data_IF_333773623382
#
_entry.id   IF_333773623382
#
_cell.length_a   1.000
_cell.length_b   1.000
_cell.length_c   1.000
_cell.angle_alpha   90.00
_cell.angle_beta   90.00
_cell.angle_gamma   90.00
#
_symmetry.space_group_name_H-M   'P 1'
#
loop_
_entity.id
_entity.type
_entity.pdbx_description
1 polymer ?
#
# COMPACT_ATOMS: atom_id res chain seq x y z
N UNK A 1 7.50 19.66 8.73
CA UNK A 1 8.82 19.20 9.27
C UNK A 1 9.10 18.54 7.56
N UNK A 2 10.64 18.75 6.95
CA UNK A 2 11.03 18.19 5.88
C UNK A 2 10.65 16.58 5.91
N UNK A 3 10.25 15.80 4.41
CA UNK A 3 10.26 14.67 4.27
C UNK A 3 11.39 13.93 5.00
N UNK A 4 12.63 14.17 4.68
CA UNK A 4 13.76 13.53 5.40
C UNK A 4 13.70 13.46 7.15
N UNK A 5 13.35 14.70 7.93
CA UNK A 5 13.37 14.52 9.32
C UNK A 5 12.02 13.84 9.41
N UNK A 6 11.27 13.89 8.39
CA UNK A 6 10.31 13.06 8.85
C UNK A 6 10.30 11.47 9.07
N UNK A 7 11.48 10.78 7.47
CA UNK A 7 11.49 9.57 7.69
C UNK A 7 12.77 9.18 8.96
N UNK A 8 13.07 9.93 9.70
CA UNK A 8 14.22 9.93 10.66
C UNK A 8 13.29 9.85 11.89
N UNK A 9 12.52 10.78 12.08
CA UNK A 9 12.32 11.43 13.54
C UNK A 9 10.86 11.27 14.08
N UNK A 10 9.96 10.54 13.15
CA UNK A 10 8.54 9.76 13.48
C UNK A 10 8.90 8.64 14.02
N UNK A 11 8.88 8.39 15.22
CA UNK A 11 8.72 7.66 16.39
C UNK A 11 7.78 7.11 17.17
N UNK A 12 7.63 5.56 17.61
CA UNK A 12 6.91 5.68 18.89
C UNK A 12 7.41 6.56 20.31
N UNK A 13 6.51 6.32 21.21
CA UNK A 13 6.64 6.71 22.63
C UNK A 13 8.04 5.93 22.83
N UNK A 14 9.16 6.70 23.57
CA UNK A 14 9.88 6.01 23.85
C UNK A 14 9.90 5.02 24.85
N UNK A 15 10.18 3.81 25.22
CA UNK A 15 10.17 3.16 26.70
C UNK A 15 11.02 3.57 28.50
N UNK A 16 10.61 3.16 29.14
CA UNK A 16 11.18 3.64 30.44
C UNK A 16 12.97 3.84 29.84
N UNK A 17 13.65 2.87 29.15
CA UNK A 17 14.88 2.97 29.12
C UNK A 17 15.30 4.39 28.27
N UNK A 18 14.39 5.16 28.18
CA UNK A 18 14.80 6.38 27.02
C UNK A 18 15.52 6.35 25.70
N UNK A 19 15.23 5.24 24.68
CA UNK A 19 16.31 4.69 23.88
C UNK A 19 16.17 5.90 22.81
N UNK A 20 17.29 5.91 21.60
CA UNK A 20 17.46 6.80 20.78
C UNK A 20 16.43 6.62 19.42
N UNK A 21 16.69 5.16 19.34
CA UNK A 21 15.64 4.56 18.22
C UNK A 21 14.76 3.39 18.93
N UNK A 22 13.96 3.28 17.99
CA UNK A 22 13.03 2.67 18.43
C UNK A 22 13.29 1.03 18.30
N UNK A 23 13.22 0.05 19.82
CA UNK A 23 13.35 -1.22 19.96
C UNK A 23 12.67 -2.09 19.14
N UNK A 24 13.39 -2.94 18.92
CA UNK A 24 12.46 -4.00 18.11
C UNK A 24 11.58 -5.32 19.09
N UNK A 25 10.65 -4.51 18.93
CA UNK A 25 9.25 -5.63 19.83
C UNK A 25 8.81 -7.11 19.33
N UNK A 26 10.00 -8.29 19.57
CA UNK A 26 9.94 -9.37 19.69
C UNK A 26 9.01 -10.40 20.17
N UNK A 27 7.79 -10.13 20.18
CA UNK A 27 6.18 -10.47 21.08
C UNK A 27 5.37 -11.02 20.00
N UNK A 28 5.10 -11.67 20.34
CA UNK A 28 3.57 -11.82 19.92
C UNK A 28 2.44 -11.78 20.54
N UNK A 29 2.19 -11.47 21.71
CA UNK A 29 1.30 -10.71 22.67
C UNK A 29 2.13 -9.42 23.77
N UNK A 30 1.01 -8.83 23.78
CA UNK A 30 1.21 -7.81 25.19
C UNK A 30 0.18 -8.16 26.88
N UNK A 31 0.91 -7.81 27.90
CA UNK A 31 0.20 -8.39 29.03
C UNK A 31 -0.66 -6.86 29.62
N UNK A 32 -1.86 -7.31 30.22
CA UNK A 32 -2.55 -6.20 30.52
C UNK A 32 -2.03 -6.21 32.44
N UNK A 33 -2.70 -5.54 32.79
CA UNK A 33 -2.28 -4.96 34.48
C UNK A 33 -3.61 -6.25 35.24
N UNK A 34 -4.50 -5.93 34.20
CA UNK A 34 -5.79 -6.36 35.00
C UNK A 34 -7.00 -6.59 34.05
N UNK A 35 -7.66 -7.30 34.30
CA UNK A 35 -8.59 -8.53 33.41
C UNK A 35 -9.60 -7.49 32.46
N UNK A 36 -9.78 -5.72 33.20
CA UNK A 36 -10.81 -4.88 32.33
C UNK A 36 -10.12 -3.90 31.50
N UNK A 37 -8.96 -3.97 31.90
CA UNK A 37 -7.64 -3.21 31.03
C UNK A 37 -8.21 -4.08 29.70
N UNK A 38 -7.57 -5.58 29.66
CA UNK A 38 -7.90 -6.19 28.55
C UNK A 38 -9.12 -6.72 27.64
N UNK A 39 -9.87 -6.30 28.18
CA UNK A 39 -11.36 -6.30 27.90
C UNK A 39 -11.82 -5.05 26.83
N UNK A 40 -11.45 -3.92 27.74
CA UNK A 40 -11.42 -2.90 27.10
C UNK A 40 -10.40 -2.82 25.67
N UNK A 41 -9.76 -3.04 25.85
CA UNK A 41 -8.38 -3.47 24.62
C UNK A 41 -9.34 -4.61 23.83
N UNK A 42 -9.92 -5.41 24.07
CA UNK A 42 -10.27 -6.54 22.92
C UNK A 42 -11.98 -6.11 22.43
N UNK A 43 -12.42 -4.73 23.33
CA UNK A 43 -13.71 -4.55 22.76
C UNK A 43 -13.12 -2.90 21.79
N UNK A 44 -12.33 -2.75 21.72
CA UNK A 44 -11.59 -1.54 20.72
C UNK A 44 -11.79 -0.42 21.24
N UNK A 45 -11.77 -0.35 22.81
CA UNK A 45 -12.41 0.92 23.64
C UNK A 45 -10.81 1.48 24.23
N UNK A 46 -10.12 1.12 24.32
CA UNK A 46 -8.70 1.54 23.83
C UNK A 46 -7.22 0.98 22.74
N UNK A 47 -6.27 1.86 22.23
CA UNK A 47 -5.57 1.88 21.47
C UNK A 47 -4.63 1.01 21.90
N UNK A 48 -4.88 -0.16 23.01
CA UNK A 48 -3.60 -0.85 23.46
C UNK A 48 -3.10 -2.36 22.78
N UNK A 49 -1.75 -2.19 22.54
CA UNK A 49 -1.47 -3.75 21.49
C UNK A 49 -1.66 -4.50 22.42
N UNK A 50 -2.70 -5.45 21.70
CA UNK A 50 -2.95 -7.15 22.08
C UNK A 50 -2.36 -8.32 21.71
N UNK A 51 -1.90 -8.33 20.26
CA UNK A 51 -1.37 -9.38 19.61
C UNK A 51 -0.99 -8.73 18.50
N UNK A 52 0.69 -8.84 18.14
CA UNK A 52 2.04 -8.53 17.09
C UNK A 52 0.99 -8.91 15.97
N UNK A 53 -0.31 -9.73 15.56
CA UNK A 53 -0.78 -9.41 14.11
C UNK A 53 -1.83 -8.58 14.06
N UNK A 54 -2.44 -7.62 14.74
CA UNK A 54 -3.12 -7.07 14.89
C UNK A 54 -2.10 -5.32 14.99
N UNK A 55 -1.67 -5.40 15.81
CA UNK A 55 -0.79 -4.05 16.41
C UNK A 55 0.52 -4.07 17.00
N UNK A 56 1.53 -4.07 16.55
CA UNK A 56 3.21 -3.85 16.78
C UNK A 56 3.62 -2.76 16.86
N UNK A 57 4.63 -2.11 17.97
CA UNK A 57 5.02 -0.40 18.33
C UNK A 57 5.84 -0.54 17.03
N UNK A 58 6.46 -1.36 16.67
CA UNK A 58 7.76 -1.30 15.70
C UNK A 58 7.18 -1.22 14.07
N UNK A 59 6.00 -2.06 14.14
CA UNK A 59 5.21 -1.99 12.37
C UNK A 59 4.33 -0.92 12.47
N UNK A 60 3.79 -0.54 13.70
CA UNK A 60 3.10 1.12 14.35
C UNK A 60 4.30 2.22 13.12
N UNK A 61 5.17 2.16 13.83
CA UNK A 61 6.41 3.20 12.98
C UNK A 61 6.25 3.11 11.72
N UNK A 62 6.59 1.83 10.96
CA UNK A 62 7.05 1.93 9.88
C UNK A 62 5.95 2.40 9.23
N UNK A 63 4.69 2.16 9.41
CA UNK A 63 3.70 2.56 8.96
C UNK A 63 3.27 3.95 9.14
N UNK A 64 3.13 4.48 10.22
CA UNK A 64 2.91 6.04 10.24
C UNK A 64 4.23 6.81 9.22
N UNK A 65 4.98 6.15 9.29
CA UNK A 65 6.28 7.08 8.00
C UNK A 65 6.19 7.08 6.97
N UNK A 66 5.54 5.64 6.59
CA UNK A 66 4.86 5.72 5.25
C UNK A 66 4.22 6.45 5.08
N UNK A 67 2.88 6.70 6.16
CA UNK A 67 1.64 7.58 5.66
C UNK A 67 2.18 8.90 5.89
N UNK A 68 3.13 9.67 6.57
CA UNK A 68 3.39 10.82 6.51
C UNK A 68 4.49 10.99 4.64
N UNK A 69 5.14 10.12 4.60
CA UNK A 69 5.88 10.46 3.78
C UNK A 69 5.20 10.62 2.21
N UNK A 70 4.08 9.57 2.08
CA UNK A 70 3.20 9.73 1.21
C UNK A 70 2.16 10.06 1.46
N UNK A 71 1.80 11.02 2.73
CA UNK A 71 0.90 12.54 2.52
C UNK A 71 -0.51 11.96 2.05
N UNK A 72 -0.91 10.48 2.95
CA UNK A 72 -1.67 9.12 3.50
C UNK A 72 -2.46 9.77 4.33
N UNK A 73 -3.90 8.90 4.40
CA UNK A 73 -4.83 9.23 5.25
C UNK A 73 -3.99 8.21 7.10
N UNK A 74 -4.18 7.36 6.47
CA UNK A 74 -3.78 6.14 7.18
C UNK A 74 -3.02 5.05 6.41
N UNK A 75 -2.73 4.07 7.23
CA UNK A 75 -1.58 2.99 6.41
C UNK A 75 -2.02 1.70 7.14
N UNK A 76 -1.72 0.35 6.09
CA UNK A 76 -1.60 -0.81 7.08
C UNK A 76 -0.12 -1.57 6.21
N UNK A 77 0.48 -2.34 7.19
CA UNK A 77 1.63 -3.29 6.86
C UNK A 77 1.03 -4.01 6.65
N UNK A 78 1.58 -5.08 5.82
CA UNK A 78 1.36 -6.67 4.84
C UNK A 78 2.57 -7.36 5.30
N UNK A 79 2.82 -8.88 5.26
CA UNK A 79 4.01 -9.68 5.31
C UNK A 79 4.53 -9.59 4.33
N UNK A 80 4.39 -8.97 2.95
CA UNK A 80 5.25 -9.15 1.81
C UNK A 80 4.42 -7.48 0.92
N UNK A 81 5.21 -6.80 -0.43
CA UNK A 81 4.15 -6.15 -0.97
C UNK A 81 2.98 -6.95 -2.14
N UNK A 82 3.75 -8.50 -2.04
CA UNK A 82 2.46 -9.08 -2.89
C UNK A 82 1.77 -9.36 -2.05
N UNK A 83 1.09 -9.32 -1.00
CA UNK A 83 0.20 -9.45 0.01
C UNK A 83 -0.93 -8.15 -0.17
N UNK A 84 -0.05 -6.70 -0.35
CA UNK A 84 -0.37 -5.76 -0.06
C UNK A 84 -1.48 -5.67 -1.26
N UNK A 85 -0.53 -5.81 -2.83
CA UNK A 85 -1.24 -5.88 -3.92
C UNK A 85 -2.33 -6.53 -3.86
N UNK A 86 -2.50 -8.01 -3.29
CA UNK A 86 -3.67 -8.87 -3.49
C UNK A 86 -4.45 -8.41 -2.31
N UNK A 87 -4.20 -8.16 -1.14
CA UNK A 87 -4.74 -7.56 -0.51
C UNK A 87 -6.03 -6.43 -1.07
N UNK A 88 -5.19 -5.23 -1.81
CA UNK A 88 -6.12 -4.16 -1.93
C UNK A 88 -7.01 -4.41 -2.85
N UNK A 89 -6.45 -5.66 -3.82
CA UNK A 89 -7.85 -5.95 -4.64
C UNK A 89 -9.05 -6.98 -4.05
N UNK A 90 -8.28 -7.95 -3.41
CA UNK A 90 -9.47 -8.44 -2.48
C UNK A 90 -10.55 -7.32 -1.41
N UNK A 91 -9.99 -6.65 -0.67
CA UNK A 91 -10.83 -5.81 0.19
C UNK A 91 -11.71 -5.15 -0.98
N UNK A 92 -11.30 -4.62 -1.95
CA UNK A 92 -12.21 -3.12 -3.01
C UNK A 92 -12.93 -4.44 -3.76
N UNK A 93 -12.42 -5.08 -4.43
CA UNK A 93 -13.31 -5.39 -5.66
C UNK A 93 -14.13 -7.00 -4.73
N UNK A 94 -15.25 -7.31 -5.92
CA UNK A 94 -16.23 -8.53 -5.78
C UNK A 94 -16.64 -8.65 -6.90
N UNK A 95 -17.21 -10.24 -6.83
CA UNK A 95 -17.68 -10.70 -8.09
C UNK A 95 -18.35 -9.71 -9.30
N UNK A 96 -17.88 -9.75 -10.34
CA UNK A 96 -19.26 -8.95 -11.55
C UNK A 96 -18.20 -7.23 -11.44
N UNK A 97 -16.94 -7.06 -10.62
CA UNK A 97 -16.41 -5.74 -10.77
C UNK A 97 -15.36 -6.03 -11.67
N UNK A 98 -14.62 -5.09 -12.55
CA UNK A 98 -13.49 -5.02 -13.26
C UNK A 98 -12.01 -4.32 -12.60
N UNK A 99 -11.23 -4.95 -12.73
CA UNK A 99 -9.76 -4.31 -12.64
C UNK A 99 -9.07 -3.79 -14.23
N UNK A 100 -8.72 -2.55 -14.31
CA UNK A 100 -8.16 -2.18 -15.41
C UNK A 100 -6.83 -1.83 -15.22
N UNK A 101 -5.78 -2.41 -15.56
CA UNK A 101 -4.57 -2.09 -15.45
C UNK A 101 -3.44 -1.20 -16.61
N UNK A 102 -2.39 -1.09 -16.58
CA UNK A 102 -1.27 -1.09 -17.78
C UNK A 102 -0.78 -2.66 -18.22
N UNK A 103 -0.61 -2.66 -18.99
CA UNK A 103 -0.03 -4.11 -19.56
C UNK A 103 1.81 -4.48 -19.16
N UNK A 104 2.36 -3.13 -18.69
CA UNK A 104 3.20 -3.05 -18.27
C UNK A 104 3.55 -3.03 -16.88
N UNK A 105 3.74 -4.42 -16.11
CA UNK A 105 3.34 -4.61 -14.49
C UNK A 105 4.74 -5.54 -14.01
N UNK A 106 4.65 -5.69 -13.02
CA UNK A 106 5.29 -6.45 -12.29
C UNK A 106 4.81 -7.93 -12.25
N UNK A 107 5.85 -8.83 -13.18
CA UNK A 107 5.21 -10.20 -13.26
C UNK A 107 4.18 -11.29 -12.55
N UNK A 108 4.59 -11.04 -11.12
CA UNK A 108 3.60 -11.75 -10.28
C UNK A 108 2.04 -10.91 -9.93
N UNK A 109 2.12 -10.24 -10.18
CA UNK A 109 0.86 -8.70 -10.33
C UNK A 109 0.20 -9.23 -11.33
N UNK A 110 0.78 -9.31 -12.74
CA UNK A 110 0.10 -9.48 -13.87
C UNK A 110 -0.55 -11.13 -13.43
N UNK A 111 0.24 -11.76 -12.93
CA UNK A 111 -0.19 -13.21 -12.68
C UNK A 111 -1.71 -13.50 -11.67
N UNK A 112 -1.63 -12.13 -10.88
CA UNK A 112 -2.55 -12.47 -9.66
C UNK A 112 -3.95 -11.85 -10.74
N UNK A 113 -4.06 -10.93 -11.41
CA UNK A 113 -4.54 -10.04 -12.40
C UNK A 113 -5.46 -11.11 -12.91
N UNK A 114 -4.31 -11.75 -14.32
CA UNK A 114 -4.83 -12.88 -14.87
C UNK A 114 -5.64 -14.23 -14.83
N UNK A 115 -4.67 -14.87 -14.06
CA UNK A 115 -4.99 -15.93 -13.09
C UNK A 115 -5.77 -16.02 -12.13
N UNK A 116 -5.86 -15.40 -11.20
CA UNK A 116 -6.33 -15.45 -9.79
C UNK A 116 -7.81 -14.96 -9.67
N UNK A 117 -7.65 -13.48 -10.34
CA UNK A 117 -8.78 -12.46 -10.20
C UNK A 117 -9.97 -13.33 -10.73
N UNK A 118 -9.53 -13.64 -11.72
CA UNK A 118 -10.99 -14.38 -12.29
C UNK A 118 -11.37 -15.27 -12.08
N UNK A 119 -10.64 -16.54 -10.86
CA UNK A 119 -11.37 -17.70 -10.22
C UNK A 119 -12.53 -16.92 -9.34
N UNK A 120 -12.71 -15.87 -8.89
CA UNK A 120 -13.30 -14.84 -7.81
C UNK A 120 -14.53 -14.10 -9.10
N UNK A 121 -14.47 -14.61 -10.36
CA UNK A 121 -15.54 -13.62 -10.65
C UNK A 121 -15.01 -11.93 -11.08
N UNK A 122 -13.99 -11.99 -11.21
CA UNK A 122 -13.42 -10.30 -11.05
C UNK A 122 -13.07 -10.32 -13.15
N UNK A 123 -13.35 -9.28 -13.32
CA UNK A 123 -12.89 -9.22 -14.87
C UNK A 123 -11.81 -7.99 -14.51
N UNK A 124 -10.39 -8.39 -16.09
CA UNK A 124 -9.61 -7.06 -16.09
C UNK A 124 -9.89 -7.01 -17.56
N UNK A 125 -8.84 -6.00 -17.59
CA UNK A 125 -8.26 -5.11 -18.56
C UNK A 125 -6.80 -4.81 -18.72
N UNK A 126 -6.27 -4.47 -19.74
CA UNK A 126 -4.88 -4.00 -20.01
C UNK A 126 -5.13 -2.78 -21.27
N UNK A 127 -4.14 -1.66 -21.15
CA UNK A 127 -3.95 -0.56 -21.91
C UNK A 127 -2.80 -0.46 -21.96
N UNK A 128 -2.22 0.15 -22.97
CA UNK A 128 -0.97 0.19 -23.03
C UNK A 128 0.15 1.29 -22.23
N UNK A 129 1.30 1.07 -22.18
CA UNK A 129 2.07 1.99 -21.31
C UNK A 129 1.91 3.36 -22.09
N UNK A 130 2.30 3.48 -23.51
CA UNK A 130 2.01 5.15 -23.80
C UNK A 130 0.49 5.17 -24.52
N UNK A 131 -0.26 4.73 -24.13
CA UNK A 131 -1.82 4.79 -24.31
C UNK A 131 -2.36 6.23 -24.27
N UNK A 132 -2.68 6.65 -24.64
CA UNK A 132 -3.52 8.18 -24.68
C UNK A 132 -4.77 7.97 -23.98
N UNK A 133 -5.34 9.82 -23.09
CA UNK A 133 -6.29 9.93 -22.78
C UNK A 133 -7.30 9.16 -23.40
N UNK A 134 -8.02 9.33 -24.51
CA UNK A 134 -8.55 8.56 -25.40
C UNK A 134 -9.15 6.79 -25.06
N UNK A 135 -7.63 6.28 -25.38
CA UNK A 135 -7.79 5.36 -25.37
C UNK A 135 -7.67 4.18 -23.68
N UNK A 136 -7.57 5.20 -22.74
CA UNK A 136 -7.42 4.58 -21.51
C UNK A 136 -9.04 5.02 -20.76
N UNK A 137 -9.56 6.22 -21.38
CA UNK A 137 -11.37 6.13 -21.27
C UNK A 137 -11.54 5.11 -22.38
N UNK A 138 -11.93 4.98 -23.27
CA UNK A 138 -12.38 3.43 -24.01
C UNK A 138 -12.44 2.31 -23.88
N UNK A 139 -11.33 2.42 -22.65
CA UNK A 139 -11.16 1.12 -21.88
C UNK A 139 -11.79 0.72 -20.89
N UNK A 140 -12.16 2.01 -20.05
CA UNK A 140 -12.91 2.03 -18.77
C UNK A 140 -14.59 1.48 -19.65
N UNK A 141 -14.91 0.32 -18.51
CA UNK A 141 -16.94 0.05 -19.15
C UNK A 141 -17.39 0.04 -17.75
N UNK A 142 -18.93 0.17 -17.21
CA UNK A 142 -19.66 0.22 -15.83
C UNK A 142 -19.03 -0.37 -15.42
N UNK A 143 -18.76 -1.52 -15.16
CA UNK A 143 -18.18 -2.46 -13.90
C UNK A 143 -16.53 -2.25 -13.54
N UNK A 144 -16.10 -1.00 -14.34
CA UNK A 144 -14.46 -0.75 -14.30
C UNK A 144 -14.50 -0.24 -12.46
N UNK A 145 -13.74 -0.43 -11.33
CA UNK A 145 -14.08 0.16 -10.18
C UNK A 145 -12.63 0.20 -9.36
N UNK A 146 -11.55 -0.42 -10.05
CA UNK A 146 -10.09 -0.23 -9.84
C UNK A 146 -9.40 0.12 -11.31
N UNK A 147 -8.78 0.83 -11.11
CA UNK A 147 -7.53 1.44 -12.00
C UNK A 147 -5.90 0.76 -10.97
N UNK A 148 -5.42 0.30 -11.75
CA UNK A 148 -4.29 -0.90 -10.93
C UNK A 148 -2.77 -0.06 -11.92
N UNK A 149 -1.79 0.86 -11.08
CA UNK A 149 -0.80 1.17 -12.03
C UNK A 149 0.66 0.69 -11.09
N UNK A 150 1.65 0.41 -12.24
CA UNK A 150 3.22 0.41 -11.52
C UNK A 150 3.86 1.50 -12.32
N UNK A 151 4.40 2.97 -11.38
CA UNK A 151 5.23 3.72 -12.27
C UNK A 151 6.57 4.26 -11.68
N UNK A 152 7.54 4.19 -11.98
CA UNK A 152 7.67 3.72 -13.36
C UNK A 152 7.70 2.03 -13.28
N UNK A 153 7.29 1.41 -14.06
CA UNK A 153 6.95 0.07 -14.27
C UNK A 153 8.11 -0.60 -14.72
N UNK A 154 8.13 -2.22 -14.08
CA UNK A 154 8.80 -3.25 -13.92
C UNK A 154 9.35 -3.99 -14.70
N UNK A 155 9.79 -4.76 -15.82
CA UNK A 155 11.29 -3.77 -15.81
C UNK A 155 10.77 -2.88 -16.74
N UNK A 156 9.92 -2.49 -17.09
CA UNK A 156 10.31 -1.09 -18.89
C UNK A 156 10.79 -0.06 -18.03
N UNK A 157 10.77 0.37 -16.67
CA UNK A 157 10.99 1.85 -16.45
C UNK A 157 10.11 2.93 -16.84
N UNK A 158 8.92 2.63 -17.50
CA UNK A 158 8.15 3.46 -18.02
C UNK A 158 7.18 4.15 -16.87
N UNK A 159 7.11 5.55 -17.55
CA UNK A 159 6.74 6.39 -16.65
C UNK A 159 5.28 6.69 -16.88
N UNK A 160 4.04 6.56 -16.29
CA UNK A 160 2.95 6.79 -16.57
C UNK A 160 2.68 8.21 -16.30
N UNK A 161 1.75 8.80 -16.99
CA UNK A 161 1.05 10.03 -16.61
C UNK A 161 0.11 9.70 -15.58
N UNK A 162 0.48 10.37 -14.22
CA UNK A 162 -0.80 9.88 -12.67
C UNK A 162 -1.19 11.14 -13.13
N UNK A 163 -1.10 12.28 -13.65
CA UNK A 163 -1.98 13.12 -13.13
C UNK A 163 -3.58 13.00 -14.24
N UNK A 164 -2.67 12.62 -15.78
CA UNK A 164 -4.38 12.56 -16.64
C UNK A 164 -4.92 11.12 -16.22
N UNK A 165 -4.12 9.86 -15.72
CA UNK A 165 -5.02 9.16 -14.98
C UNK A 165 -6.30 9.14 -13.55
N UNK A 166 -5.50 9.73 -12.93
CA UNK A 166 -6.15 10.24 -12.09
C UNK A 166 -7.42 11.44 -12.07
N UNK A 167 -6.94 11.73 -13.08
CA UNK A 167 -8.53 12.84 -13.92
C UNK A 167 -8.99 11.53 -14.24
N UNK A 168 -8.91 10.92 -15.00
CA UNK A 168 -9.95 9.53 -15.23
C UNK A 168 -10.51 9.01 -14.20
N UNK A 169 -9.75 8.50 -13.53
CA UNK A 169 -10.49 8.08 -12.07
C UNK A 169 -11.64 8.55 -11.17
N UNK A 170 -10.93 9.89 -11.18
CA UNK A 170 -12.05 10.74 -10.29
C UNK A 170 -13.36 10.82 -10.89
N UNK A 171 -13.07 11.58 -12.63
CA UNK A 171 -14.14 11.12 -13.52
C UNK A 171 -15.20 10.49 -13.44
N UNK A 172 -14.55 9.30 -13.54
CA UNK A 172 -15.71 8.04 -13.26
C UNK A 172 -16.09 7.16 -12.28
N UNK A 173 -15.19 7.72 -11.08
CA UNK A 173 -15.76 7.45 -9.37
C UNK A 173 -14.56 6.03 -9.45
N UNK A 174 -13.56 5.61 -9.95
CA UNK A 174 -12.92 4.57 -9.88
C UNK A 174 -11.87 4.58 -9.15
N UNK A 175 -11.60 3.94 -8.44
CA UNK A 175 -10.30 3.64 -7.25
C UNK A 175 -9.21 3.59 -8.08
N UNK A 176 -8.59 4.54 -7.90
CA UNK A 176 -7.16 4.22 -8.27
C UNK A 176 -5.84 3.94 -7.08
N UNK A 177 -5.26 2.86 -7.48
CA UNK A 177 -4.01 2.12 -7.08
C UNK A 177 -2.90 2.02 -7.92
N UNK A 178 -1.79 2.91 -6.50
CA UNK A 178 -0.81 2.88 -7.79
C UNK A 178 0.72 1.88 -6.78
N UNK A 179 1.24 1.43 -7.33
CA UNK A 179 2.40 0.66 -6.75
C UNK A 179 3.76 1.68 -7.14
N UNK A 180 4.04 2.54 -6.06
CA UNK A 180 4.66 3.43 -5.74
C UNK A 180 6.24 2.24 -5.81
N UNK A 181 6.94 1.75 -6.12
CA UNK A 181 7.66 0.89 -4.98
C UNK A 181 8.95 1.30 -5.69
N UNK A 182 9.02 1.92 -7.19
CA UNK A 182 10.22 2.18 -7.78
C UNK A 182 10.62 3.54 -7.56
N UNK A 183 9.88 4.64 -7.48
CA UNK A 183 9.81 6.07 -7.53
C UNK A 183 10.20 6.39 -5.44
N UNK A 184 9.55 5.28 -4.80
CA UNK A 184 8.92 6.06 -3.22
C UNK A 184 8.79 7.18 -2.64
N UNK A 185 8.24 7.58 -1.93
CA UNK A 185 7.70 8.72 -1.55
C UNK A 185 8.59 10.01 -1.68
N UNK A 186 9.75 9.75 -2.16
CA UNK A 186 10.99 10.88 -2.54
C UNK A 186 10.80 11.50 -3.61
N UNK A 187 10.67 10.55 -4.48
CA UNK A 187 10.00 11.12 -5.80
C UNK A 187 9.31 11.22 -6.70
N UNK A 188 8.28 10.52 -5.70
CA UNK A 188 6.68 10.64 -6.34
C UNK A 188 5.49 10.15 -5.30
N UNK A 189 4.86 10.76 -5.12
CA UNK A 189 3.73 10.59 -4.00
C UNK A 189 2.32 10.66 -5.31
N UNK A 190 1.51 10.06 -5.40
CA UNK A 190 0.73 9.44 -5.78
C UNK A 190 -0.55 9.84 -5.39
N UNK A 191 -0.69 10.18 -4.14
CA UNK A 191 -1.81 10.64 -3.47
C UNK A 191 -2.12 12.21 -4.07
N UNK A 192 -0.93 12.87 -4.14
CA UNK A 192 -1.01 14.29 -4.79
C UNK A 192 -1.60 14.15 -6.46
N UNK A 193 -1.65 13.02 -7.25
CA UNK A 193 -2.05 12.84 -8.39
C UNK A 193 -3.66 12.28 -8.43
N UNK A 194 -4.36 12.19 -7.46
CA UNK A 194 -5.77 11.51 -6.85
C UNK A 194 -5.64 9.94 -6.75
N UNK A 195 -4.18 9.46 -6.21
CA UNK A 195 -4.51 7.82 -6.01
C UNK A 195 -5.34 8.10 -4.73
N UNK A 196 -5.88 7.03 -4.90
CA UNK A 196 -6.79 6.60 -3.31
C UNK A 196 -6.43 5.60 -2.25
N UNK A 197 -5.22 4.61 -3.04
CA UNK A 197 -4.45 3.75 -2.67
C UNK A 197 -3.05 4.10 -3.52
N UNK A 198 -1.80 3.68 -2.69
CA UNK A 198 -0.69 3.64 -2.70
C UNK A 198 0.06 1.95 -2.24
N UNK A 199 0.62 1.13 -2.83
CA UNK A 199 1.42 -0.25 -2.40
C UNK A 199 3.00 0.14 -2.39
N UNK A 200 3.69 -0.41 -1.32
CA UNK A 200 4.65 -0.50 -1.45
C UNK A 200 5.59 -1.57 -1.29
N UNK A 201 6.62 -2.11 -1.55
CA UNK A 201 7.13 -3.25 -0.97
C UNK A 201 8.43 -2.59 -0.41
N UNK A 202 8.68 -2.52 0.98
CA UNK A 202 9.81 -2.13 1.95
C UNK A 202 11.16 -2.76 1.60
N UNK A 203 11.09 -4.35 0.60
CA UNK A 203 12.54 -4.64 0.12
C UNK A 203 13.30 -3.43 -0.62
N UNK A 204 12.19 -2.89 -1.80
CA UNK A 204 13.16 -2.30 -2.68
C UNK A 204 13.57 -1.15 -2.41
N UNK A 205 13.79 -0.15 -2.91
CA UNK A 205 14.02 1.49 -2.40
C UNK A 205 14.05 1.88 -1.33
N UNK A 206 13.08 1.47 -0.43
CA UNK A 206 12.48 1.74 1.03
C UNK A 206 13.56 1.53 1.74
N UNK A 207 14.18 0.16 1.85
CA UNK A 207 15.18 -0.51 2.66
C UNK A 207 16.60 0.01 2.29
N UNK A 208 17.10 0.95 0.88
CA UNK A 208 18.11 1.51 0.36
C UNK A 208 18.89 0.39 0.15
N UNK A 209 19.17 -0.33 0.79
CA UNK A 209 20.61 -1.39 0.89
C UNK A 209 20.56 -3.19 0.26
N UNK A 210 19.15 -3.32 -0.13
CA UNK A 210 18.85 -4.70 -0.35
C UNK A 210 19.18 -5.49 0.36
N UNK A 211 19.42 -5.36 2.01
CA UNK A 211 19.91 -6.18 2.56
C UNK A 211 19.28 -6.66 3.44
N UNK A 212 17.39 -7.10 3.87
CA UNK A 212 16.69 -7.46 4.00
C UNK A 212 15.67 -7.74 3.55
N UNK A 213 15.59 -9.05 3.21
CA UNK A 213 14.08 -9.86 2.86
C UNK A 213 13.21 -9.50 3.96
N UNK A 214 12.58 -8.30 3.94
CA UNK A 214 11.33 -7.84 4.40
C UNK A 214 10.16 -8.63 4.26
N UNK A 215 10.37 -10.03 4.53
CA UNK A 215 9.11 -10.72 4.55
C UNK A 215 9.19 -10.80 5.84
N UNK A 216 8.49 -10.10 7.11
CA UNK A 216 8.20 -9.98 8.07
C UNK A 216 7.23 -10.77 8.87
N UNK A 217 6.82 -11.92 9.64
CA UNK A 217 6.02 -12.58 9.75
C UNK A 217 5.32 -11.61 10.97
#
# INVERSE_FOLDING_TARGET
MKKETQAIRIQTQRTNEMEHSTPMFLTSSFCFDNAEDMRAAFADETDDNIYSRFSNPGVQEFTDKMVALEGAESGYATASGMSAVFGSFMALLKQGDRLLSCNSIFGSTHTIISKYLPKYGIEYGYVGASATEAEWEAAITPNTKMIYLETPTNPGLEVLDLEMIGRLAKKHKIILNVDNCFATPVNQCPIEYGADLVVHSATKWIDGQDVYWEEWW
#
